data_IF_545057686610
#
_entry.id   IF_545057686610
#
_cell.length_a   1.000
_cell.length_b   1.000
_cell.length_c   1.000
_cell.angle_alpha   90.00
_cell.angle_beta   90.00
_cell.angle_gamma   90.00
#
_symmetry.space_group_name_H-M   'P 1'
#
loop_
_entity.id
_entity.type
_entity.pdbx_description
1 polymer ?
#
# COMPACT_ATOMS: atom_id res chain seq x y z
N UNK A 1 12.32 17.44 15.32
CA UNK A 1 12.24 17.05 14.14
C UNK A 1 11.27 15.95 13.74
N UNK A 2 10.67 16.36 12.50
CA UNK A 2 9.41 15.56 12.38
C UNK A 2 10.35 14.89 11.33
N UNK A 3 10.53 13.14 11.90
CA UNK A 3 11.53 12.26 10.51
C UNK A 3 10.65 11.91 9.39
N UNK A 4 11.47 12.24 8.26
CA UNK A 4 11.01 12.74 7.28
C UNK A 4 10.34 11.55 6.54
N UNK A 5 10.49 10.54 7.11
CA UNK A 5 10.28 8.83 6.84
C UNK A 5 8.50 8.99 7.46
N UNK A 6 8.33 9.51 8.37
CA UNK A 6 6.88 9.65 9.01
C UNK A 6 6.54 10.53 8.34
N UNK A 7 6.50 11.48 8.00
CA UNK A 7 5.97 12.40 6.97
C UNK A 7 5.70 11.59 5.80
N UNK A 8 6.71 11.39 4.75
CA UNK A 8 6.39 10.64 3.76
C UNK A 8 5.36 9.45 4.11
N UNK A 9 5.62 8.19 4.72
CA UNK A 9 4.54 7.90 4.83
C UNK A 9 3.39 8.24 5.03
N UNK A 10 3.06 8.75 5.73
CA UNK A 10 1.42 8.95 6.50
C UNK A 10 0.97 9.59 5.97
N UNK A 11 1.75 10.68 4.72
CA UNK A 11 1.25 11.62 3.43
C UNK A 11 1.03 10.47 2.67
N UNK A 12 1.53 9.38 2.55
CA UNK A 12 1.03 8.28 1.55
C UNK A 12 -0.27 7.51 1.39
N UNK A 13 0.10 7.10 3.01
CA UNK A 13 -1.37 6.02 3.16
C UNK A 13 -2.31 7.40 3.60
N UNK A 14 -2.44 8.30 3.58
CA UNK A 14 -3.91 9.80 3.40
C UNK A 14 -4.53 9.55 2.02
N UNK A 15 -3.60 10.12 1.18
CA UNK A 15 -3.42 9.67 -0.23
C UNK A 15 -4.05 8.46 -0.40
N UNK A 16 -3.69 7.41 -0.64
CA UNK A 16 -3.87 6.15 -0.91
C UNK A 16 -5.89 5.92 -0.47
N UNK A 17 -6.06 5.99 1.49
CA UNK A 17 -7.16 5.70 1.34
C UNK A 17 -8.26 7.38 0.97
N UNK A 18 -8.19 8.24 0.60
CA UNK A 18 -8.41 9.63 -0.24
C UNK A 18 -8.84 8.69 -1.72
N UNK A 19 -7.84 7.84 -2.25
CA UNK A 19 -7.90 7.93 -3.76
C UNK A 19 -8.78 6.55 -3.62
N UNK A 20 -8.47 5.68 -3.20
CA UNK A 20 -9.17 4.14 -3.12
C UNK A 20 -9.96 3.72 -2.26
N UNK A 21 -11.15 4.42 -1.56
CA UNK A 21 -12.44 5.19 -0.59
C UNK A 21 -13.17 3.62 -0.61
N UNK A 22 -13.33 2.54 -0.98
CA UNK A 22 -13.32 1.88 -1.02
C UNK A 22 -12.73 0.45 -0.38
N UNK A 23 -11.34 0.88 -0.05
CA UNK A 23 -10.14 -0.50 0.35
C UNK A 23 -9.80 0.14 1.76
N UNK A 24 -10.36 -0.53 2.67
CA UNK A 24 -10.26 -0.14 4.14
C UNK A 24 -8.86 -1.03 4.27
N UNK A 25 -7.96 0.07 5.32
CA UNK A 25 -6.63 -0.27 5.43
C UNK A 25 -6.84 -0.09 6.79
N UNK A 26 -5.62 -1.66 7.25
CA UNK A 26 -5.61 -1.80 8.41
C UNK A 26 -4.09 -2.03 8.85
N UNK A 27 -3.33 -1.20 9.91
CA UNK A 27 -1.99 -1.55 10.46
C UNK A 27 -2.20 -2.88 11.25
N UNK A 28 -0.79 -3.86 10.60
CA UNK A 28 -0.81 -4.60 11.52
C UNK A 28 1.20 -5.14 12.01
N UNK A 29 1.50 -5.84 12.86
CA UNK A 29 2.88 -6.27 13.28
C UNK A 29 3.02 -6.70 11.94
N UNK A 30 4.04 -6.75 12.08
CA UNK A 30 4.89 -7.59 10.78
C UNK A 30 5.01 -9.13 11.10
N UNK A 31 3.96 -9.78 10.33
CA UNK A 31 4.14 -11.64 10.74
C UNK A 31 4.84 -12.08 9.47
N UNK A 32 4.92 -13.09 10.05
CA UNK A 32 5.39 -14.38 8.76
C UNK A 32 4.13 -14.96 8.26
N UNK A 33 4.59 -14.82 7.09
CA UNK A 33 3.53 -15.20 5.75
C UNK A 33 3.38 -16.74 5.86
N UNK A 34 2.51 -17.13 6.01
CA UNK A 34 1.96 -18.58 5.60
C UNK A 34 0.74 -18.75 3.93
N UNK A 35 1.76 -19.65 3.43
CA UNK A 35 1.02 -19.68 2.68
C UNK A 35 1.21 -19.36 1.06
N UNK A 36 0.60 -19.87 -0.27
CA UNK A 36 0.99 -19.28 -1.54
C UNK A 36 0.55 -17.60 -1.60
N UNK A 37 2.04 -17.38 -2.13
CA UNK A 37 2.24 -15.98 -2.04
C UNK A 37 2.62 -15.53 -3.52
N UNK A 38 1.82 -14.17 -4.06
CA UNK A 38 1.92 -13.63 -4.88
C UNK A 38 2.53 -12.30 -4.92
N UNK A 39 3.67 -12.40 -5.24
CA UNK A 39 3.89 -11.15 -5.10
C UNK A 39 3.76 -10.07 -6.76
N UNK A 40 3.59 -8.70 -6.06
CA UNK A 40 2.36 -7.88 -7.27
C UNK A 40 4.23 -6.65 -7.00
N UNK A 41 4.06 -6.25 -8.88
CA UNK A 41 4.66 -5.19 -9.19
C UNK A 41 4.69 -3.98 -8.85
N UNK A 42 3.48 -3.49 -9.57
CA UNK A 42 3.09 -2.41 -9.08
C UNK A 42 1.96 -2.02 -7.94
N UNK A 43 1.88 -1.11 -7.47
CA UNK A 43 1.21 -0.08 -6.05
C UNK A 43 -0.31 0.27 -6.35
N UNK A 44 -0.14 0.56 -8.23
CA UNK A 44 -1.54 0.75 -8.67
C UNK A 44 -2.38 -0.23 -8.78
N UNK A 45 -1.73 -1.29 -9.67
CA UNK A 45 -2.36 -2.51 -9.59
C UNK A 45 -3.11 -2.95 -9.02
N UNK A 46 -2.18 -3.08 -7.35
CA UNK A 46 -3.00 -3.98 -6.41
C UNK A 46 -3.79 -2.90 -5.71
N UNK A 47 -3.44 -1.70 -5.49
CA UNK A 47 -4.71 -1.26 -4.97
C UNK A 47 -5.81 -1.07 -5.69
N UNK A 48 -5.91 -0.41 -6.78
CA UNK A 48 -6.88 -0.77 -7.82
C UNK A 48 -7.72 -1.93 -8.08
N UNK A 49 -7.37 -3.36 -7.77
CA UNK A 49 -7.73 -4.26 -7.63
C UNK A 49 -8.73 -4.63 -6.47
N UNK A 50 -7.82 -4.00 -5.10
CA UNK A 50 -8.42 -3.93 -3.59
C UNK A 50 -9.60 -3.05 -3.74
N UNK A 51 -9.61 -1.96 -4.42
CA UNK A 51 -10.71 -1.17 -4.74
C UNK A 51 -12.21 -1.46 -5.30
N UNK A 52 -12.05 -1.88 -6.86
CA UNK A 52 -12.98 -2.72 -6.99
C UNK A 52 -13.00 -3.73 -6.62
N UNK A 53 -12.65 -4.41 -5.76
CA UNK A 53 -13.44 -6.03 -5.06
C UNK A 53 -13.47 -5.52 -3.74
N UNK A 54 -13.15 -4.38 -2.90
CA UNK A 54 -13.29 -4.24 -1.31
C UNK A 54 -13.01 -4.88 -0.70
N UNK A 55 -11.84 -5.06 -0.96
CA UNK A 55 -10.68 -6.26 -0.35
C UNK A 55 -10.10 -5.37 0.95
N UNK A 56 -9.86 -5.82 1.98
CA UNK A 56 -9.14 -5.35 3.27
C UNK A 56 -7.89 -5.64 2.56
N UNK A 57 -6.75 -4.20 2.73
CA UNK A 57 -5.12 -4.31 3.10
C UNK A 57 -5.15 -3.98 4.29
N UNK A 58 -3.84 -5.12 4.58
CA UNK A 58 -3.39 -4.73 5.75
C UNK A 58 -1.74 -4.45 5.58
N UNK A 59 -1.68 -3.35 5.95
CA UNK A 59 -0.06 -3.04 6.22
C UNK A 59 0.90 -3.18 7.38
N UNK A 60 1.91 -3.37 7.46
CA UNK A 60 2.86 -3.40 7.93
C UNK A 60 4.09 -2.34 7.59
N UNK A 61 4.52 -1.70 8.93
CA UNK A 61 5.99 -0.55 8.51
C UNK A 61 7.39 -1.32 9.74
N UNK A 62 8.42 -1.60 8.39
CA UNK A 62 9.79 -2.13 8.78
C UNK A 62 10.30 -0.65 8.90
N UNK A 63 10.73 -0.10 10.18
CA UNK A 63 11.46 0.91 10.69
C UNK A 63 12.87 0.84 10.28
N UNK A 64 13.32 -0.27 10.97
CA UNK A 64 14.60 -0.88 10.79
C UNK A 64 14.93 -0.34 8.69
N UNK A 65 14.40 -1.41 8.20
CA UNK A 65 14.76 -1.23 6.82
C UNK A 65 14.16 0.18 5.56
N UNK A 66 13.29 0.91 6.58
CA UNK A 66 12.37 1.96 6.10
C UNK A 66 11.68 1.54 5.08
N UNK A 67 10.65 0.39 4.81
CA UNK A 67 9.72 -0.22 4.32
C UNK A 67 8.60 -0.19 4.69
N UNK A 68 7.43 -0.56 3.73
CA UNK A 68 6.15 -0.93 4.02
C UNK A 68 6.04 -2.13 3.14
N UNK A 69 4.97 -2.96 3.95
CA UNK A 69 4.60 -4.16 3.45
C UNK A 69 3.16 -4.50 3.34
N UNK A 70 2.37 -4.69 2.20
CA UNK A 70 1.27 -3.94 1.86
C UNK A 70 0.33 -6.01 1.77
N UNK A 71 -0.43 -6.01 2.14
CA UNK A 71 -1.08 -7.61 1.96
C UNK A 71 -2.54 -7.32 1.75
N UNK A 72 -2.72 -8.44 1.07
CA UNK A 72 -4.61 -8.85 0.87
C UNK A 72 -4.55 -10.39 0.56
N UNK A 73 -6.02 -10.86 1.08
CA UNK A 73 -6.10 -12.43 0.98
C UNK A 73 -7.40 -12.21 0.07
N UNK A 74 -7.25 -12.96 -0.85
CA UNK A 74 -7.72 -13.38 -2.03
C UNK A 74 -7.85 -14.27 -3.09
N UNK A 75 -9.18 -15.25 -3.05
CA UNK A 75 -9.48 -16.64 -3.21
C UNK A 75 -8.20 -17.76 -3.07
N UNK A 76 -8.09 -17.84 -1.78
CA UNK A 76 -7.31 -18.83 -1.35
C UNK A 76 -5.86 -17.93 -1.39
N UNK A 77 -5.38 -17.01 -2.10
CA UNK A 77 -4.26 -16.67 -2.15
C UNK A 77 -3.46 -15.25 -1.55
N UNK A 78 -2.51 -14.95 -0.77
CA UNK A 78 -2.15 -13.97 -0.13
C UNK A 78 -0.93 -13.10 -1.30
N UNK A 79 -1.76 -11.84 -1.81
CA UNK A 79 -1.47 -10.87 -2.53
C UNK A 79 -0.06 -9.90 -1.73
N UNK A 80 1.29 -9.83 -2.65
CA UNK A 80 1.74 -9.06 -1.20
C UNK A 80 2.63 -8.19 -2.00
N UNK A 81 2.71 -6.59 -1.78
CA UNK A 81 3.20 -5.59 -2.84
C UNK A 81 4.19 -5.11 -1.12
N UNK A 82 5.46 -4.73 -1.83
CA UNK A 82 6.74 -4.46 -0.74
C UNK A 82 7.59 -3.63 -1.81
N UNK A 83 7.47 -2.67 -0.99
CA UNK A 83 8.19 -0.85 -1.16
C UNK A 83 8.87 -0.05 -0.09
N UNK A 84 10.18 0.68 -0.62
CA UNK A 84 10.50 1.57 0.02
C UNK A 84 9.51 2.56 -0.07
N UNK A 85 9.65 3.41 1.73
CA UNK A 85 9.17 4.51 2.04
C UNK A 85 8.82 5.74 0.78
N UNK A 86 10.16 6.26 0.32
CA UNK A 86 10.29 6.99 -0.69
C UNK A 86 10.00 6.44 -1.82
N UNK A 87 9.79 5.42 -2.35
CA UNK A 87 9.52 4.61 -3.33
C UNK A 87 7.59 4.74 -3.33
N UNK A 88 7.24 4.17 -1.98
CA UNK A 88 6.05 4.58 -1.97
C UNK A 88 5.09 5.89 -2.43
N UNK A 89 5.77 7.16 -1.57
CA UNK A 89 5.71 8.26 -1.86
C UNK A 89 6.35 8.67 -3.54
N UNK A 90 6.45 8.43 -4.27
CA UNK A 90 7.04 8.81 -5.40
C UNK A 90 5.31 7.88 -6.48
N UNK A 91 5.51 6.66 -6.18
CA UNK A 91 4.26 6.03 -6.52
C UNK A 91 3.49 6.64 -6.41
N UNK A 92 2.53 7.27 -5.05
CA UNK A 92 1.37 7.90 -4.39
C UNK A 92 1.27 9.26 -5.41
N UNK A 93 1.94 9.76 -5.44
CA UNK A 93 2.12 10.71 -6.04
C UNK A 93 2.06 10.90 -7.76
N UNK A 94 2.45 9.55 -8.20
CA UNK A 94 2.44 9.98 -9.98
C UNK A 94 0.58 8.85 -9.96
N UNK A 95 0.25 8.14 -8.82
CA UNK A 95 -1.01 7.85 -9.01
C UNK A 95 -2.04 8.87 -8.75
N UNK A 96 -2.31 9.92 -8.04
CA UNK A 96 -2.39 11.34 -7.44
C UNK A 96 -2.54 12.24 -8.84
N UNK A 97 -1.44 12.13 -9.79
CA UNK A 97 -1.34 13.08 -10.68
C UNK A 97 -2.17 12.51 -11.70
N UNK A 98 -2.09 11.06 -12.09
CA UNK A 98 -3.10 10.51 -13.14
C UNK A 98 -4.29 10.06 -12.83
N UNK A 99 -4.85 10.61 -11.75
CA UNK A 99 -6.55 9.78 -11.28
C UNK A 99 -6.87 11.62 -11.14
N UNK A 100 -6.44 12.90 -10.76
CA UNK A 100 -6.67 14.04 -10.92
C UNK A 100 -6.04 14.47 -12.66
N UNK A 101 -5.76 13.95 -13.75
CA UNK A 101 -5.38 14.71 -14.98
C UNK A 101 -6.33 14.11 -15.61
N UNK A 102 -7.18 13.15 -15.14
CA UNK A 102 -8.51 12.39 -15.66
C UNK A 102 -9.61 13.42 -15.48
N UNK A 103 -9.29 14.84 -15.36
CA UNK A 103 -10.53 15.84 -14.83
C UNK A 103 -10.70 16.93 -16.33
#
# INVERSE_FOLDING_TARGET
MVNRFDYAFKYSMRELKRLFPNTPFLEVKMQELEGDEVKVKSLEEFIDVCDKLRLLVEYSIDEENGSVRFLTKYQGRTLVYETGIDELYKAVNRIRELKESVV
#
